data_IF_582314287473
#
_entry.id   IF_582314287473
#
_cell.length_a   1.000
_cell.length_b   1.000
_cell.length_c   1.000
_cell.angle_alpha   90.00
_cell.angle_beta   90.00
_cell.angle_gamma   90.00
#
_symmetry.space_group_name_H-M   'P 1'
#
loop_
_entity.id
_entity.type
_entity.pdbx_description
1 polymer ?
#
# COMPACT_ATOMS: atom_id res chain seq x y z
N UNK A 1 6.81 -10.75 -21.11
CA UNK A 1 6.51 -10.52 -19.50
C UNK A 1 7.15 -11.79 -19.16
N UNK A 2 6.95 -12.93 -19.44
CA UNK A 2 7.22 -14.57 -19.20
C UNK A 2 8.30 -14.42 -18.37
N UNK A 3 9.23 -14.15 -19.21
CA UNK A 3 10.82 -13.91 -18.90
C UNK A 3 11.00 -13.19 -17.35
N UNK A 4 10.51 -12.01 -16.97
CA UNK A 4 10.27 -10.98 -15.93
C UNK A 4 9.68 -11.67 -14.88
N UNK A 5 8.72 -12.32 -14.70
CA UNK A 5 7.96 -13.50 -13.75
C UNK A 5 8.94 -14.79 -13.51
N UNK A 6 9.70 -15.34 -14.64
CA UNK A 6 10.67 -16.47 -13.96
C UNK A 6 11.98 -15.92 -13.14
N UNK A 7 12.44 -14.66 -13.73
CA UNK A 7 13.51 -14.11 -12.84
C UNK A 7 12.67 -13.61 -11.26
N UNK A 8 11.27 -13.21 -11.46
CA UNK A 8 10.34 -12.29 -10.29
C UNK A 8 10.90 -13.48 -9.32
N UNK A 9 10.34 -14.99 -9.88
CA UNK A 9 9.98 -16.47 -8.93
C UNK A 9 11.31 -16.84 -8.09
N UNK A 10 12.46 -16.78 -9.05
CA UNK A 10 13.78 -17.60 -9.25
C UNK A 10 14.19 -16.71 -7.61
N UNK A 11 14.25 -15.01 -7.80
CA UNK A 11 15.19 -14.33 -7.00
C UNK A 11 14.12 -14.34 -5.82
N UNK A 12 12.98 -14.52 -5.84
CA UNK A 12 12.00 -14.65 -4.47
C UNK A 12 12.15 -15.76 -3.86
N UNK A 13 12.04 -16.97 -4.34
CA UNK A 13 12.75 -18.10 -3.35
C UNK A 13 13.78 -18.10 -2.94
N UNK A 14 15.08 -17.43 -2.82
CA UNK A 14 16.51 -17.84 -2.51
C UNK A 14 15.95 -16.83 -1.19
N UNK A 15 16.84 -17.70 -0.10
CA UNK A 15 16.65 -17.78 1.32
C UNK A 15 17.18 -16.03 1.50
N UNK A 16 18.18 -15.35 1.25
CA UNK A 16 18.19 -13.91 1.67
C UNK A 16 17.77 -13.01 1.35
N UNK A 17 17.43 -12.23 2.08
CA UNK A 17 15.99 -11.09 2.09
C UNK A 17 16.65 -9.82 0.99
N UNK A 18 17.67 -9.77 0.74
CA UNK A 18 18.40 -9.23 -0.64
C UNK A 18 17.52 -9.31 -2.39
N UNK A 19 17.51 -10.60 -2.39
CA UNK A 19 16.71 -11.54 -3.58
C UNK A 19 15.10 -11.46 -3.57
N UNK A 20 14.80 -10.92 -2.83
CA UNK A 20 12.99 -10.61 -2.59
C UNK A 20 13.46 -8.87 -2.80
N UNK A 21 14.24 -8.55 -2.16
CA UNK A 21 14.16 -6.90 -3.02
C UNK A 21 14.26 -6.28 -4.06
N UNK A 22 15.51 -7.41 -4.53
CA UNK A 22 15.76 -7.39 -6.06
C UNK A 22 14.48 -7.81 -6.61
N UNK A 23 13.74 -8.71 -6.58
CA UNK A 23 12.78 -9.14 -7.38
C UNK A 23 11.65 -7.85 -7.34
N UNK A 24 11.28 -7.50 -6.17
CA UNK A 24 10.29 -6.20 -6.55
C UNK A 24 11.15 -5.26 -6.97
N UNK A 25 12.52 -4.69 -6.87
CA UNK A 25 12.75 -3.91 -7.87
C UNK A 25 12.61 -3.74 -9.24
N UNK A 26 12.94 -4.92 -9.43
CA UNK A 26 12.86 -5.31 -11.54
C UNK A 26 11.48 -5.09 -11.13
N UNK A 27 10.54 -5.80 -10.84
CA UNK A 27 9.36 -5.68 -10.89
C UNK A 27 8.98 -4.04 -11.26
N UNK A 28 8.89 -3.17 -9.92
CA UNK A 28 8.82 -1.92 -9.98
C UNK A 28 9.68 -0.93 -11.33
N UNK A 29 10.96 -1.07 -11.59
CA UNK A 29 11.18 -0.93 -12.81
C UNK A 29 11.07 -0.87 -13.89
N UNK A 30 9.99 -1.96 -14.10
CA UNK A 30 9.73 -2.57 -15.30
C UNK A 30 7.94 -1.96 -15.54
N UNK A 31 7.57 -2.04 -14.31
CA UNK A 31 6.36 -1.28 -14.12
C UNK A 31 5.11 -1.00 -15.37
N UNK A 32 6.12 -0.04 -16.29
CA UNK A 32 5.90 0.58 -17.44
C UNK A 32 5.18 -0.31 -18.39
N UNK A 33 5.73 -2.13 -18.45
CA UNK A 33 5.13 -2.64 -19.22
C UNK A 33 3.72 -4.17 -18.54
N UNK A 34 3.82 -3.62 -17.34
CA UNK A 34 2.58 -4.08 -16.40
C UNK A 34 1.17 -3.91 -17.00
N UNK A 35 0.27 -4.78 -17.09
CA UNK A 35 -1.14 -4.37 -17.21
C UNK A 35 -1.65 -5.37 -16.31
N UNK A 36 -2.69 -4.57 -15.82
CA UNK A 36 -3.81 -5.06 -14.47
C UNK A 36 -3.56 -6.70 -14.64
N UNK A 37 -3.50 -7.55 -15.30
CA UNK A 37 -3.04 -9.03 -15.39
C UNK A 37 -1.92 -9.28 -14.62
N UNK A 38 -0.95 -8.50 -14.95
CA UNK A 38 0.45 -8.63 -14.30
C UNK A 38 0.15 -8.54 -13.08
N UNK A 39 -0.27 -7.42 -12.57
CA UNK A 39 -0.68 -7.02 -11.02
C UNK A 39 -0.38 -8.33 -10.60
N UNK A 40 -2.17 -8.92 -10.62
CA UNK A 40 -2.50 -10.22 -10.56
C UNK A 40 -1.59 -10.90 -10.22
N UNK A 41 -0.64 -11.29 -11.17
CA UNK A 41 0.44 -12.46 -11.23
C UNK A 41 1.47 -12.17 -10.09
N UNK A 42 0.91 -11.55 -9.04
CA UNK A 42 2.29 -10.59 -7.87
C UNK A 42 1.71 -11.63 -6.60
N UNK A 43 0.42 -11.58 -7.30
CA UNK A 43 -0.12 -12.38 -5.45
C UNK A 43 0.60 -13.22 -5.02
N UNK A 44 1.09 -14.86 -5.55
CA UNK A 44 2.08 -15.60 -4.67
C UNK A 44 2.97 -15.11 -3.95
N UNK A 45 3.93 -13.59 -4.22
CA UNK A 45 4.80 -12.87 -3.27
C UNK A 45 4.12 -12.45 -2.51
N UNK A 46 2.97 -12.03 -2.45
CA UNK A 46 2.07 -11.10 -0.95
C UNK A 46 1.85 -12.38 -0.03
N UNK A 47 1.69 -13.50 -0.14
CA UNK A 47 1.44 -14.84 0.68
C UNK A 47 2.53 -15.05 1.69
N UNK A 48 4.00 -14.97 0.74
CA UNK A 48 4.96 -15.58 1.66
C UNK A 48 6.12 -14.34 1.87
N UNK A 49 6.59 -14.75 2.83
CA UNK A 49 8.25 -14.18 3.31
C UNK A 49 7.79 -13.08 3.90
N UNK A 50 6.46 -12.68 4.21
CA UNK A 50 5.71 -11.55 4.48
C UNK A 50 6.68 -10.40 5.79
N UNK A 51 6.86 -8.78 5.52
CA UNK A 51 7.19 -8.39 6.51
C UNK A 51 6.76 -6.75 5.65
N UNK A 52 7.35 -5.92 6.95
CA UNK A 52 7.02 -4.36 6.24
C UNK A 52 7.53 -4.25 4.85
N UNK A 53 8.89 -4.52 5.02
CA UNK A 53 10.27 -3.90 4.35
C UNK A 53 9.40 -4.82 2.77
N UNK A 54 9.14 -5.67 2.30
CA UNK A 54 8.77 -6.47 1.27
C UNK A 54 7.38 -6.11 0.87
N UNK A 55 5.98 -6.06 1.89
CA UNK A 55 4.89 -5.23 1.79
C UNK A 55 5.02 -3.82 1.16
N UNK A 56 5.69 -2.93 2.15
CA UNK A 56 6.14 -1.37 1.34
C UNK A 56 6.19 -1.19 -0.04
N UNK A 57 7.29 -2.43 0.08
CA UNK A 57 8.03 -2.40 -1.44
C UNK A 57 7.41 -3.22 -2.69
N UNK A 58 6.40 -4.23 -2.44
CA UNK A 58 4.63 -4.45 -3.59
C UNK A 58 4.18 -3.20 -3.37
N UNK A 59 3.40 -2.69 -2.37
CA UNK A 59 2.44 -1.47 -2.41
C UNK A 59 3.40 -0.12 -3.31
N UNK A 60 4.43 -0.07 -3.57
CA UNK A 60 4.86 0.87 -4.52
C UNK A 60 5.15 0.42 -5.88
N UNK A 61 4.55 -1.04 -6.21
CA UNK A 61 4.28 -1.74 -7.52
C UNK A 61 3.07 -1.35 -8.25
N UNK A 62 2.45 -0.99 -7.25
CA UNK A 62 0.89 -0.99 -7.30
C UNK A 62 0.38 0.45 -7.49
N UNK A 63 1.29 0.88 -6.69
CA UNK A 63 1.14 2.92 -6.72
C UNK A 63 1.30 3.23 -8.12
N UNK A 64 2.95 2.97 -8.45
CA UNK A 64 3.40 3.14 -9.66
C UNK A 64 2.47 2.85 -10.72
N UNK A 65 2.12 2.13 -10.55
CA UNK A 65 0.67 1.61 -11.83
C UNK A 65 -0.03 1.98 -11.78
N UNK A 66 -0.95 2.77 -10.39
CA UNK A 66 -2.02 3.54 -10.41
C UNK A 66 -1.63 4.62 -10.55
N UNK A 67 -0.57 5.46 -10.80
CA UNK A 67 0.05 6.84 -11.33
C UNK A 67 -0.50 6.99 -12.93
N UNK A 68 -0.13 5.48 -13.23
CA UNK A 68 -0.02 5.87 -15.14
C UNK A 68 -1.27 5.21 -15.27
N UNK A 69 -2.38 4.20 -14.69
CA UNK A 69 -3.58 3.61 -15.06
C UNK A 69 -4.37 4.05 -14.20
N UNK A 70 -4.54 5.46 -14.03
CA UNK A 70 -6.05 5.65 -13.12
C UNK A 70 -7.12 5.07 -12.79
N UNK A 71 -7.30 4.84 -14.22
CA UNK A 71 -9.08 4.19 -14.39
C UNK A 71 -9.10 2.83 -13.70
N UNK A 72 -7.72 2.34 -13.24
CA UNK A 72 -8.08 1.27 -12.97
C UNK A 72 -8.08 0.99 -11.54
N UNK A 73 -7.96 2.10 -10.10
CA UNK A 73 -7.99 2.13 -9.37
C UNK A 73 -9.02 1.22 -8.36
N UNK A 74 -10.01 1.43 -8.82
CA UNK A 74 -11.14 0.05 -8.16
C UNK A 74 -10.32 -0.70 -8.19
N UNK A 75 -10.27 -1.39 -9.09
CA UNK A 75 -9.80 -2.85 -9.35
C UNK A 75 -8.89 -3.16 -9.02
N UNK A 76 -7.67 -2.28 -9.14
CA UNK A 76 -6.19 -2.67 -7.98
C UNK A 76 -7.17 -2.49 -6.18
N UNK A 77 -7.79 -1.70 -5.66
CA UNK A 77 -7.92 -1.54 -4.56
C UNK A 77 -8.97 -2.66 -4.22
N UNK A 78 -9.51 -3.54 -4.84
CA UNK A 78 -10.42 -4.57 -4.62
C UNK A 78 -9.39 -5.91 -4.34
N UNK A 79 -8.16 -5.91 -4.83
CA UNK A 79 -7.18 -7.31 -4.73
C UNK A 79 -6.84 -6.82 -3.37
N UNK A 80 -7.11 -5.70 -2.17
CA UNK A 80 -6.74 -6.19 -1.22
C UNK A 80 -7.44 -5.26 0.24
N UNK A 81 -8.15 -4.68 -0.40
CA UNK A 81 -9.75 -3.83 0.63
C UNK A 81 -10.25 -5.04 1.12
N UNK A 82 -10.38 -4.89 2.64
CA UNK A 82 -10.96 -5.96 3.21
C UNK A 82 -10.72 -7.67 3.31
N UNK A 83 -9.61 -7.42 3.29
CA UNK A 83 -8.70 -8.93 3.30
C UNK A 83 -8.62 -8.94 4.56
N UNK A 84 -8.78 -10.79 4.89
CA UNK A 84 -8.25 -11.36 6.24
C UNK A 84 -7.14 -11.38 6.73
N UNK A 85 -6.04 -11.28 6.01
CA UNK A 85 -4.84 -10.69 5.87
C UNK A 85 -4.05 -9.38 5.85
N UNK A 86 -4.16 -9.07 6.94
CA UNK A 86 -2.99 -7.39 7.63
C UNK A 86 -2.18 -7.05 6.97
N UNK A 87 -1.57 -7.53 6.29
CA UNK A 87 -0.31 -7.01 5.29
C UNK A 87 -1.18 -6.78 4.17
N UNK A 88 -1.81 -7.49 3.54
CA UNK A 88 -3.09 -6.84 2.50
C UNK A 88 -3.95 -5.91 2.64
N UNK A 89 -4.37 -5.61 3.82
CA UNK A 89 -4.85 -4.62 4.13
C UNK A 89 -3.88 -3.23 4.52
N UNK A 90 -2.59 -3.30 5.13
CA UNK A 90 -1.42 -2.52 4.95
C UNK A 90 -1.54 -2.07 3.46
N UNK A 91 -1.44 -2.79 2.43
CA UNK A 91 -0.99 -2.34 1.17
C UNK A 91 -2.65 -1.41 0.32
N UNK A 92 -3.67 -1.56 1.10
CA UNK A 92 -4.87 -0.91 0.84
C UNK A 92 -4.69 0.50 1.39
N UNK A 93 -4.16 0.87 2.96
CA UNK A 93 -4.15 1.83 3.74
C UNK A 93 -2.85 2.69 2.93
N UNK A 94 -1.71 2.31 2.12
CA UNK A 94 -0.79 2.60 1.61
C UNK A 94 -0.72 3.03 0.31
N UNK A 95 -1.60 2.77 -0.65
CA UNK A 95 -1.89 2.16 -1.75
C UNK A 95 -1.71 3.95 -2.93
N UNK A 96 -2.59 4.82 -1.42
CA UNK A 96 -2.48 6.57 -2.49
C UNK A 96 -1.16 7.45 -1.57
N UNK A 97 0.04 6.51 -0.98
CA UNK A 97 0.96 7.33 -0.29
C UNK A 97 1.55 8.40 -1.97
N UNK A 98 1.76 9.67 -1.73
CA UNK A 98 2.19 10.34 -2.71
C UNK A 98 1.65 10.98 -3.53
N UNK A 99 0.07 10.26 -3.61
CA UNK A 99 -1.02 10.83 -4.74
C UNK A 99 -1.49 12.04 -4.55
N UNK A 100 -1.03 12.35 -3.68
CA UNK A 100 -1.05 14.35 -3.72
C UNK A 100 -2.57 14.69 -3.93
N UNK A 101 -3.22 15.96 -4.70
CA UNK A 101 -4.38 16.11 -4.96
C UNK A 101 -5.25 14.96 -5.57
N UNK A 102 -4.73 14.18 -6.27
CA UNK A 102 -5.36 12.80 -7.01
C UNK A 102 -5.87 12.29 -5.56
N UNK A 103 -5.53 11.80 -4.38
CA UNK A 103 -5.87 11.32 -3.42
C UNK A 103 -7.39 11.37 -3.18
N UNK A 104 -8.48 9.47 -3.36
CA UNK A 104 -9.76 9.62 -3.10
C UNK A 104 -9.61 9.64 -1.71
N UNK A 105 -10.34 10.50 -1.08
CA UNK A 105 -10.39 10.93 0.58
C UNK A 105 -11.56 9.56 0.80
N UNK A 106 -12.34 9.78 -0.11
CA UNK A 106 -13.37 8.31 -0.10
C UNK A 106 -12.94 6.63 0.49
N UNK A 107 -12.08 6.35 -0.60
CA UNK A 107 -11.62 5.36 -0.38
C UNK A 107 -10.48 5.27 0.67
N UNK A 108 -9.22 6.48 1.34
CA UNK A 108 -8.43 6.53 2.25
C UNK A 108 -9.44 6.58 3.63
N UNK A 109 -10.76 7.30 3.61
CA UNK A 109 -11.77 6.73 4.36
C UNK A 109 -12.17 5.16 4.66
N UNK A 110 -12.57 4.65 3.75
CA UNK A 110 -13.11 3.53 3.65
C UNK A 110 -12.60 2.41 4.50
N UNK A 111 -11.24 2.62 4.16
CA UNK A 111 -9.91 1.95 4.09
C UNK A 111 -9.40 1.77 5.85
N UNK A 112 -9.13 3.24 6.20
CA UNK A 112 -8.98 3.62 7.64
C UNK A 112 -10.27 2.89 8.57
N UNK A 113 -11.52 3.28 8.27
CA UNK A 113 -12.87 2.76 8.89
C UNK A 113 -13.07 1.16 9.50
N UNK A 114 -12.62 0.45 8.33
CA UNK A 114 -12.63 -0.86 8.22
C UNK A 114 -11.84 -1.06 9.50
N UNK A 115 -10.58 -0.85 10.04
CA UNK A 115 -9.13 -1.33 10.59
C UNK A 115 -9.38 -0.02 12.07
N UNK A 116 -10.45 0.50 12.47
CA UNK A 116 -10.04 1.38 12.97
C UNK A 116 -9.69 0.84 14.54
N UNK A 117 -10.66 -0.23 14.78
CA UNK A 117 -10.24 -0.94 15.94
C UNK A 117 -8.77 -2.03 16.09
N UNK A 118 -8.46 -2.32 15.11
CA UNK A 118 -7.73 -3.29 14.69
C UNK A 118 -6.44 -2.95 16.05
N UNK A 119 -5.98 -3.93 16.73
CA UNK A 119 -4.99 -3.90 17.27
C UNK A 119 -3.40 -4.24 16.94
N UNK A 120 -2.90 -4.03 15.51
CA UNK A 120 -2.16 -4.82 14.89
C UNK A 120 -1.35 -3.33 14.58
N UNK A 121 -0.15 -3.49 15.17
CA UNK A 121 0.92 -2.03 15.10
C UNK A 121 0.96 -1.67 13.33
N UNK A 122 1.25 -2.78 12.95
CA UNK A 122 1.59 -2.27 11.16
C UNK A 122 0.17 -2.12 10.55
N UNK A 123 -0.86 -2.02 11.35
CA UNK A 123 -1.99 -1.20 10.74
C UNK A 123 -1.94 0.11 10.91
N UNK A 124 -1.94 0.45 12.25
CA UNK A 124 -2.18 1.71 12.82
C UNK A 124 -0.88 2.24 12.63
N UNK A 125 0.29 1.96 12.27
CA UNK A 125 1.54 2.79 11.21
C UNK A 125 0.47 2.79 10.14
N UNK A 126 0.39 2.02 8.94
CA UNK A 126 -0.39 2.75 7.81
C UNK A 126 -1.03 3.54 8.15
N UNK A 127 -2.02 3.53 8.97
CA UNK A 127 -3.01 4.52 8.90
C UNK A 127 -2.72 6.45 9.04
N UNK A 128 -1.76 6.02 10.02
CA UNK A 128 -0.69 7.16 10.36
C UNK A 128 0.06 7.79 9.32
N UNK A 129 0.12 6.79 8.21
CA UNK A 129 1.19 7.09 7.56
C UNK A 129 0.57 7.51 6.33
N UNK A 130 -1.14 7.16 6.30
CA UNK A 130 -1.41 7.44 4.51
C UNK A 130 -1.75 8.86 5.40
N UNK A 131 -2.25 9.24 6.38
CA UNK A 131 -2.80 10.89 7.15
C UNK A 131 -1.61 11.59 6.97
N UNK A 132 -0.41 11.13 7.50
CA UNK A 132 0.57 12.17 7.34
C UNK A 132 1.07 12.15 6.32
N UNK A 133 1.13 11.40 4.98
CA UNK A 133 1.49 11.85 3.91
C UNK A 133 0.20 12.93 3.34
N UNK A 134 -1.04 12.54 3.17
CA UNK A 134 -1.89 13.28 2.88
C UNK A 134 -1.99 14.67 3.64
N UNK A 135 -1.59 15.17 4.76
CA UNK A 135 -1.89 16.03 5.16
C UNK A 135 -1.04 17.08 4.78
N UNK A 136 0.22 16.58 4.22
CA UNK A 136 0.85 17.38 2.92
C UNK A 136 -0.01 18.35 2.44
N UNK A 137 -0.66 17.51 1.84
CA UNK A 137 -1.69 18.18 0.72
C UNK A 137 -3.09 18.69 1.20
N UNK A 138 -3.44 18.27 1.88
CA UNK A 138 -4.79 18.76 2.83
C UNK A 138 -4.59 19.00 3.81
N UNK A 139 -4.20 19.73 4.98
CA UNK A 139 -3.83 19.51 6.18
C UNK A 139 -5.32 19.93 6.94
N UNK A 140 -6.07 20.24 6.33
CA UNK A 140 -7.34 20.56 6.90
C UNK A 140 -8.52 19.22 6.68
N UNK A 141 -8.14 18.29 5.64
CA UNK A 141 -8.83 17.38 5.91
C UNK A 141 -8.79 16.49 6.71
N UNK A 142 -7.52 16.07 6.81
CA UNK A 142 -6.49 15.75 8.31
C UNK A 142 -6.81 16.03 9.49
N UNK A 143 -7.08 17.18 9.76
CA UNK A 143 -7.12 17.62 10.99
C UNK A 143 -8.47 16.79 11.52
N UNK A 144 -9.61 17.25 10.35
CA UNK A 144 -11.08 16.91 10.66
C UNK A 144 -11.39 15.62 10.84
N UNK A 145 -10.54 15.05 9.70
CA UNK A 145 -10.43 13.60 10.17
C UNK A 145 -9.92 12.53 11.13
N UNK A 146 -9.41 13.33 12.14
CA UNK A 146 -8.25 13.04 13.09
C UNK A 146 -9.91 13.20 14.28
N UNK A 147 -9.97 14.45 14.18
CA UNK A 147 -11.10 15.19 14.95
C UNK A 147 -12.33 14.66 15.52
N UNK A 148 -13.04 13.76 14.44
CA UNK A 148 -14.31 12.92 13.91
C UNK A 148 -13.92 11.75 14.04
N UNK A 149 -12.95 10.84 14.10
CA UNK A 149 -12.45 9.60 14.39
C UNK A 149 -11.73 9.05 15.67
N UNK A 150 -12.15 8.18 16.23
CA UNK A 150 -11.30 7.30 17.15
C UNK A 150 -10.89 6.74 16.83
N UNK A 151 -9.10 7.25 16.50
CA UNK A 151 -7.81 6.55 16.39
C UNK A 151 -7.23 5.82 17.30
N UNK A 152 -6.01 5.37 17.10
CA UNK A 152 -5.44 5.05 18.24
C UNK A 152 -4.11 6.13 18.58
N UNK A 153 -3.40 6.14 19.54
CA UNK A 153 -2.76 7.27 20.30
C UNK A 153 -1.74 7.21 19.62
N UNK A 154 -1.52 6.05 18.26
CA UNK A 154 -0.14 5.76 17.41
C UNK A 154 -0.42 6.58 16.28
N UNK A 155 -1.85 5.99 15.39
CA UNK A 155 -1.84 6.51 14.78
C UNK A 155 -2.38 8.16 14.67
N UNK A 156 -3.41 8.43 15.82
CA UNK A 156 -3.02 10.09 15.59
C UNK A 156 -1.67 10.66 15.46
N UNK A 157 -0.63 10.05 16.65
CA UNK A 157 0.45 11.22 16.72
C UNK A 157 1.29 11.12 15.21
N UNK A 158 1.77 9.82 14.69
CA UNK A 158 1.74 9.79 13.28
C UNK A 158 1.24 10.89 12.47
N UNK A 159 -0.31 10.42 12.20
CA UNK A 159 -1.03 11.36 11.31
C UNK A 159 -0.60 12.66 11.26
N UNK A 160 -0.76 13.31 12.96
CA UNK A 160 -0.94 14.86 13.55
C UNK A 160 0.69 15.61 12.92
N UNK A 161 1.78 14.78 12.82
CA UNK A 161 2.93 15.16 12.78
C UNK A 161 3.19 16.51 11.92
N UNK A 162 2.19 16.99 11.15
CA UNK A 162 1.89 18.00 10.04
C UNK A 162 0.89 19.04 9.96
N UNK A 163 0.40 18.64 11.11
CA UNK A 163 -1.12 19.78 11.53
C UNK A 163 -0.39 20.62 12.76
#
# INVERSE_FOLDING_TARGET
MDQLFATLSDFYQRPEREYQYAAIDLAVRNVRRFEFTDLQRTRPYLGVKQWWDSIDAWAKLYREYLKRHPDDFDRVAALFAGNDDFWLRRISLTLQLGFKERTKTDFLTHVIETDLQTDEFFIQKAIGWALRDYSKTNPQWVAAFIATHSLSKLAVREGSKYL
#
